data_IF_990053463833
#
_entry.id   IF_990053463833
#
_cell.length_a   1.000
_cell.length_b   1.000
_cell.length_c   1.000
_cell.angle_alpha   90.00
_cell.angle_beta   90.00
_cell.angle_gamma   90.00
#
_symmetry.space_group_name_H-M   'P 1'
#
loop_
_entity.id
_entity.type
_entity.pdbx_description
1 polymer ?
#
# COMPACT_ATOMS: atom_id res chain seq x y z
N UNK A 1 -11.64 -13.08 7.02
CA UNK A 1 -10.91 -12.46 6.67
C UNK A 1 -10.81 -11.10 7.34
N UNK A 2 -9.19 -10.54 8.04
CA UNK A 2 -9.52 -9.79 9.04
C UNK A 2 -9.90 -8.82 8.42
N UNK A 3 -10.50 -8.23 9.04
CA UNK A 3 -11.00 -6.70 8.45
C UNK A 3 -9.48 -5.30 8.36
N UNK A 4 -8.88 -5.90 9.28
CA UNK A 4 -7.09 -4.89 8.82
C UNK A 4 -6.60 -5.53 7.67
N UNK A 5 -6.50 -6.61 7.11
CA UNK A 5 -5.72 -7.17 6.43
C UNK A 5 -6.75 -6.33 4.85
N UNK A 6 -8.22 -6.83 5.18
CA UNK A 6 -8.70 -5.82 3.45
C UNK A 6 -8.93 -4.52 3.68
N UNK A 7 -8.41 -3.73 4.31
CA UNK A 7 -8.05 -2.55 4.56
C UNK A 7 -7.07 -2.17 3.67
N UNK A 8 -6.17 -2.86 4.02
CA UNK A 8 -4.06 -2.45 3.60
C UNK A 8 -4.80 -2.95 2.07
N UNK A 9 -5.31 -3.89 1.80
CA UNK A 9 -5.53 -4.62 0.40
C UNK A 9 -6.11 -3.37 -0.33
N UNK A 10 -7.67 -2.47 0.21
CA UNK A 10 -7.38 -1.58 -0.53
C UNK A 10 -6.72 -0.22 -0.42
N UNK A 11 -6.26 -0.11 0.04
CA UNK A 11 -5.19 0.95 0.22
C UNK A 11 -3.97 0.58 -0.54
N UNK A 12 -3.70 -0.06 -0.54
CA UNK A 12 -2.11 -0.66 -1.79
C UNK A 12 -2.99 -0.90 -3.20
N UNK A 13 -3.88 -1.18 -3.37
CA UNK A 13 -4.81 -1.15 -4.76
C UNK A 13 -5.41 0.34 -5.34
N UNK A 14 -5.40 1.27 -4.55
CA UNK A 14 -5.29 2.57 -4.78
C UNK A 14 -4.33 3.75 -4.62
N UNK A 15 -2.90 2.92 -4.31
CA UNK A 15 -1.71 4.16 -4.35
C UNK A 15 -0.74 3.40 -4.84
N UNK A 16 -0.58 1.73 -5.20
CA UNK A 16 0.19 1.28 -5.94
C UNK A 16 -0.76 0.52 -7.68
N UNK A 17 -0.64 1.32 -8.90
CA UNK A 17 -1.63 0.63 -9.60
C UNK A 17 -0.78 -0.39 -10.25
N UNK A 18 -0.20 -1.29 -10.28
CA UNK A 18 0.35 -2.15 -10.78
C UNK A 18 0.53 -2.99 -9.63
N UNK A 19 -0.35 -3.21 -8.53
CA UNK A 19 -0.52 -3.66 -7.65
C UNK A 19 -1.85 -4.63 -8.17
N UNK A 20 -2.31 -6.32 -7.72
CA UNK A 20 -3.35 -6.74 -7.92
C UNK A 20 -4.40 -7.35 -6.66
N UNK A 21 -5.14 -7.03 -6.56
CA UNK A 21 -5.68 -7.95 -5.47
C UNK A 21 -5.67 -9.31 -4.92
N UNK A 22 -5.46 -9.98 -6.05
CA UNK A 22 -4.85 -11.21 -6.37
C UNK A 22 -2.90 -11.74 -5.44
N UNK A 23 -2.54 -10.75 -6.26
CA UNK A 23 -1.46 -10.67 -5.62
C UNK A 23 -1.33 -10.26 -3.85
N UNK A 24 -1.86 -9.42 -3.53
CA UNK A 24 -2.25 -8.93 -2.18
C UNK A 24 -2.78 -10.11 -1.17
N UNK A 25 -3.83 -10.92 -2.00
CA UNK A 25 -4.51 -11.82 -1.29
C UNK A 25 -3.95 -13.05 -0.35
N UNK A 26 -2.57 -13.64 -0.66
CA UNK A 26 -1.47 -14.12 -0.40
C UNK A 26 -0.88 -13.53 0.78
N UNK A 27 -0.75 -12.69 0.93
CA UNK A 27 0.11 -11.45 1.60
C UNK A 27 -0.11 -11.49 3.04
N UNK A 28 0.71 -12.15 3.94
CA UNK A 28 0.60 -11.79 5.70
C UNK A 28 0.37 -10.20 5.75
N UNK A 29 -0.48 -9.89 7.06
CA UNK A 29 -0.85 -8.85 7.72
C UNK A 29 0.61 -7.71 7.53
N UNK A 30 1.50 -8.31 8.14
CA UNK A 30 2.54 -8.02 8.16
C UNK A 30 3.33 -7.13 6.94
N UNK A 31 3.50 -8.38 5.90
CA UNK A 31 3.72 -7.68 4.13
C UNK A 31 2.78 -6.79 3.97
N UNK A 32 1.74 -6.88 3.79
CA UNK A 32 0.89 -5.17 3.66
C UNK A 32 0.87 -4.14 4.09
N UNK A 33 1.40 -4.31 5.48
CA UNK A 33 1.67 -2.74 6.27
C UNK A 33 2.78 -2.47 5.97
N UNK A 34 3.97 -3.48 5.47
CA UNK A 34 5.25 -2.83 5.21
C UNK A 34 5.24 -2.40 3.62
N UNK A 35 4.33 -2.52 2.74
CA UNK A 35 4.15 -2.42 1.69
C UNK A 35 3.56 -1.05 1.54
N UNK A 36 2.27 -0.88 2.47
CA UNK A 36 2.00 0.40 2.69
C UNK A 36 2.78 1.23 3.03
N UNK A 37 3.28 1.01 4.33
CA UNK A 37 4.82 1.77 4.54
C UNK A 37 5.56 2.82 3.29
N UNK A 38 5.86 1.53 2.61
CA UNK A 38 6.77 2.09 1.70
C UNK A 38 6.48 3.05 0.72
N UNK A 39 4.91 2.70 0.18
CA UNK A 39 4.42 3.13 -0.84
C UNK A 39 3.67 4.46 -0.34
N UNK A 40 3.51 4.77 0.95
CA UNK A 40 3.30 5.96 1.94
C UNK A 40 4.25 7.09 1.90
N UNK A 41 5.40 6.69 2.13
CA UNK A 41 7.25 6.89 2.33
C UNK A 41 7.06 7.29 0.74
N UNK A 42 7.21 6.70 -0.35
CA UNK A 42 7.57 7.33 -1.59
C UNK A 42 6.63 8.62 -1.96
N UNK A 43 4.82 8.83 -1.61
CA UNK A 43 4.02 9.75 -1.92
C UNK A 43 4.80 10.51 -1.12
N UNK A 44 5.01 10.71 0.25
CA UNK A 44 5.46 11.84 1.09
C UNK A 44 6.76 12.51 0.20
N UNK A 45 8.05 11.37 -0.24
CA UNK A 45 8.93 12.25 -1.09
C UNK A 45 8.62 13.15 -2.17
N UNK A 46 7.67 12.35 -2.94
CA UNK A 46 7.17 13.27 -4.22
C UNK A 46 6.43 14.36 -4.06
N UNK A 47 5.19 14.24 -2.67
CA UNK A 47 4.66 16.03 -2.37
C UNK A 47 6.09 16.72 -2.22
N UNK A 48 7.13 16.22 -1.28
CA UNK A 48 8.33 17.04 -0.58
C UNK A 48 8.59 17.71 -1.75
N UNK A 49 9.01 16.99 -3.44
CA UNK A 49 9.73 17.34 -4.19
C UNK A 49 8.60 18.21 -5.02
N UNK A 50 7.76 18.17 -5.49
CA UNK A 50 6.75 19.00 -5.76
C UNK A 50 6.34 20.73 -5.14
N UNK A 51 6.75 20.25 -3.76
CA UNK A 51 6.76 21.70 -2.63
C UNK A 51 7.46 22.95 -2.65
N UNK A 52 8.54 22.44 -4.18
CA UNK A 52 9.89 23.04 -4.19
C UNK A 52 9.65 23.99 -5.13
#
# INVERSE_FOLDING_TARGET
>A
MNHDKAMYIEWLLLMDPLESRENLRDKTIEELQDKFNLCRLKQLDEEMEEAQ
#
